data_IF_056618163231
#
_entry.id   IF_056618163231
#
_cell.length_a   1.000
_cell.length_b   1.000
_cell.length_c   1.000
_cell.angle_alpha   90.00
_cell.angle_beta   90.00
_cell.angle_gamma   90.00
#
_symmetry.space_group_name_H-M   'P 1'
#
loop_
_entity.id
_entity.type
_entity.pdbx_description
1 polymer ?
#
# COMPACT_ATOMS: atom_id res chain seq x y z
N UNK A 1 -12.50 -1.98 6.68
CA UNK A 1 -11.83 -0.41 5.53
C UNK A 1 -11.87 0.18 4.59
N UNK A 2 -12.53 -0.81 3.81
CA UNK A 2 -13.00 -0.43 2.25
C UNK A 2 -14.33 0.04 2.03
N UNK A 3 -15.09 -0.42 3.27
CA UNK A 3 -16.55 -0.28 2.94
C UNK A 3 -16.32 1.60 3.82
N UNK A 4 -15.03 2.28 4.51
CA UNK A 4 -15.03 3.39 4.97
C UNK A 4 -14.42 4.17 4.68
N UNK A 5 -13.84 4.09 3.17
CA UNK A 5 -13.43 5.37 2.81
C UNK A 5 -14.15 5.01 1.07
N UNK A 6 -15.15 4.22 1.07
CA UNK A 6 -15.44 4.56 -0.34
C UNK A 6 -14.27 3.79 -1.48
N UNK A 7 -13.67 3.59 -1.42
CA UNK A 7 -12.55 2.98 -2.06
C UNK A 7 -12.08 1.35 -2.06
N UNK A 8 -12.47 0.33 -2.97
CA UNK A 8 -12.54 -0.53 -2.99
C UNK A 8 -13.21 -1.43 -3.86
N UNK A 9 -13.64 -2.81 -3.80
CA UNK A 9 -14.16 -4.02 -4.39
C UNK A 9 -16.10 -3.84 -3.93
N UNK A 10 -16.65 -3.11 -5.15
CA UNK A 10 -17.80 -2.58 -5.22
C UNK A 10 -17.81 -1.16 -5.11
N UNK A 11 -17.40 -0.30 -5.31
CA UNK A 11 -16.89 0.91 -5.63
C UNK A 11 -16.33 1.28 -6.55
N UNK A 12 -17.10 1.76 -7.99
CA UNK A 12 -16.58 2.47 -9.17
C UNK A 12 -16.59 0.80 -10.03
N UNK A 13 -16.43 0.98 -11.32
CA UNK A 13 -16.17 -0.23 -12.16
C UNK A 13 -14.54 -0.73 -11.69
N UNK A 14 -14.51 -0.95 -10.74
CA UNK A 14 -13.12 -1.48 -10.18
C UNK A 14 -13.06 -2.82 -10.78
N UNK A 15 -11.75 -2.75 -11.20
CA UNK A 15 -11.07 -4.19 -12.27
C UNK A 15 -10.66 -5.05 -11.12
N UNK A 16 -10.51 -5.02 -9.75
CA UNK A 16 -10.54 -5.87 -8.77
C UNK A 16 -11.14 -6.26 -7.66
N UNK A 17 -11.12 -7.81 -7.31
CA UNK A 17 -11.74 -8.14 -6.34
C UNK A 17 -11.49 -8.59 -4.77
N UNK A 18 -10.27 -7.49 -4.35
CA UNK A 18 -9.08 -7.52 -3.11
C UNK A 18 -8.51 -6.39 -3.22
N UNK A 19 -8.21 -5.64 -2.42
CA UNK A 19 -6.59 -4.81 -1.84
C UNK A 19 -5.28 -5.37 -2.58
N UNK A 20 -5.44 -6.52 -1.99
CA UNK A 20 -4.49 -7.69 -2.35
C UNK A 20 -4.27 -7.82 -3.85
N UNK A 21 -5.34 -8.39 -4.47
CA UNK A 21 -5.54 -7.76 -6.00
C UNK A 21 -4.91 -6.74 -6.63
N UNK A 22 -5.43 -5.62 -6.23
CA UNK A 22 -5.10 -4.68 -6.60
C UNK A 22 -3.97 -3.87 -6.40
N UNK A 23 -3.54 -4.26 -5.43
CA UNK A 23 -1.58 -3.83 -5.03
C UNK A 23 -0.57 -4.96 -6.06
N UNK A 24 -1.28 -5.83 -5.86
CA UNK A 24 -0.34 -6.72 -6.88
C UNK A 24 -0.25 -6.63 -7.76
N UNK A 25 -1.62 -6.25 -8.97
CA UNK A 25 -1.24 -6.08 -10.14
C UNK A 25 -1.17 -4.84 -10.64
N UNK A 26 -1.61 -3.74 -9.58
CA UNK A 26 -0.21 -2.43 -9.73
C UNK A 26 0.99 -2.63 -9.58
N UNK A 27 1.54 -3.12 -9.07
CA UNK A 27 3.15 -3.68 -8.59
C UNK A 27 3.64 -4.78 -9.84
N UNK A 28 2.99 -5.92 -10.41
CA UNK A 28 3.23 -6.43 -11.80
C UNK A 28 3.50 -5.56 -12.63
N UNK A 29 2.83 -4.07 -12.74
CA UNK A 29 2.91 -3.06 -13.83
C UNK A 29 3.84 -2.21 -13.62
N UNK A 30 5.14 -2.05 -12.42
CA UNK A 30 5.65 -1.14 -11.89
C UNK A 30 6.52 -0.45 -12.76
N UNK A 31 7.22 -1.29 -13.32
CA UNK A 31 8.53 -1.06 -13.97
C UNK A 31 7.79 -1.38 -15.81
N UNK A 32 6.37 -1.30 -15.99
CA UNK A 32 6.15 -0.55 -17.27
C UNK A 32 5.49 0.73 -17.23
N UNK A 33 4.84 0.98 -18.27
CA UNK A 33 3.66 2.26 -18.45
C UNK A 33 2.73 2.08 -17.45
N UNK A 34 2.59 1.04 -17.60
CA UNK A 34 1.06 0.35 -16.92
C UNK A 34 -0.04 1.25 -16.99
N UNK A 35 -0.68 0.77 -15.61
CA UNK A 35 -2.41 2.15 -15.18
C UNK A 35 -1.77 3.54 -15.69
N UNK A 36 -2.77 4.10 -16.37
CA UNK A 36 -2.36 5.38 -16.55
C UNK A 36 -1.30 6.33 -17.34
N UNK A 37 -0.89 5.13 -17.98
CA UNK A 37 0.67 5.81 -19.46
C UNK A 37 1.50 6.14 -18.24
N UNK A 38 2.16 6.04 -17.30
CA UNK A 38 2.97 6.37 -16.67
C UNK A 38 4.47 6.56 -17.43
N UNK A 39 5.17 7.54 -17.58
CA UNK A 39 6.34 7.90 -17.78
C UNK A 39 7.28 7.03 -16.76
N UNK A 40 8.09 6.18 -17.23
CA UNK A 40 9.27 5.19 -16.59
C UNK A 40 10.42 5.97 -16.45
N UNK A 41 10.49 6.34 -15.45
CA UNK A 41 11.87 7.16 -15.14
C UNK A 41 12.26 6.28 -14.39
N UNK A 42 13.90 6.31 -14.46
CA UNK A 42 14.82 5.59 -13.80
C UNK A 42 14.85 6.06 -12.40
N UNK A 43 15.04 4.87 -11.45
CA UNK A 43 15.20 5.47 -9.95
C UNK A 43 13.58 4.84 -8.94
N UNK A 44 13.16 4.20 -9.45
CA UNK A 44 11.69 4.14 -9.01
C UNK A 44 12.29 2.55 -7.99
N UNK A 45 12.31 3.01 -6.86
CA UNK A 45 12.46 1.56 -6.17
C UNK A 45 11.28 1.58 -5.28
N UNK A 46 11.19 0.23 -4.11
CA UNK A 46 10.13 0.53 -2.75
C UNK A 46 9.66 1.44 -2.26
N UNK A 47 10.67 2.14 -1.72
CA UNK A 47 10.40 3.48 -1.36
C UNK A 47 9.98 4.64 -2.00
N UNK A 48 10.55 4.48 -3.33
CA UNK A 48 8.88 5.53 -4.07
C UNK A 48 7.94 4.83 -3.99
N UNK A 49 7.71 3.60 -4.57
CA UNK A 49 6.32 2.99 -4.20
C UNK A 49 5.56 3.67 -2.92
N UNK A 50 6.09 3.31 -2.01
CA UNK A 50 5.64 3.43 -0.23
C UNK A 50 5.28 5.05 -0.23
N UNK A 51 6.23 6.08 -0.85
CA UNK A 51 5.77 7.25 -0.75
C UNK A 51 5.19 7.92 -1.91
N UNK A 52 4.93 7.54 -3.17
CA UNK A 52 4.18 8.25 -3.90
C UNK A 52 2.36 7.39 -4.61
N UNK A 53 2.40 6.09 -3.70
CA UNK A 53 1.47 5.47 -4.19
C UNK A 53 0.02 6.56 -3.20
N UNK A 54 -1.17 6.50 -4.20
CA UNK A 54 -2.15 7.50 -3.47
C UNK A 54 -3.13 6.56 -3.36
N UNK A 55 -3.49 5.14 -2.56
CA UNK A 55 -4.41 4.37 -2.40
C UNK A 55 -3.73 3.68 -0.71
N UNK A 56 -4.74 4.59 -0.08
CA UNK A 56 -4.57 4.52 1.64
C UNK A 56 -4.73 2.97 2.18
N UNK A 57 -6.03 2.23 1.45
CA UNK A 57 -6.20 0.87 1.21
C UNK A 57 -4.94 -0.27 1.41
N UNK A 58 -4.02 0.18 0.39
CA UNK A 58 -3.37 -0.76 -0.29
C UNK A 58 -2.11 -0.13 0.56
N UNK A 59 -1.51 0.95 1.24
CA UNK A 59 0.00 1.07 1.69
C UNK A 59 -1.06 0.47 3.61
N UNK A 60 -2.29 0.31 4.01
CA UNK A 60 -2.35 -0.15 5.18
C UNK A 60 -2.49 -1.67 4.90
N UNK A 61 -2.99 -2.42 4.29
CA UNK A 61 -2.28 -3.17 3.82
C UNK A 61 -1.22 -4.03 3.88
N UNK A 62 -0.19 -3.43 3.23
CA UNK A 62 1.25 -3.22 3.04
C UNK A 62 1.72 -3.56 4.10
N UNK A 63 1.26 -2.60 5.29
CA UNK A 63 1.94 -2.57 6.42
C UNK A 63 1.19 -3.87 7.53
N UNK A 64 0.23 -4.20 7.08
CA UNK A 64 0.02 -5.64 8.01
C UNK A 64 0.63 -6.74 7.23
N UNK A 65 0.84 -6.88 6.31
CA UNK A 65 1.25 -8.03 5.57
C UNK A 65 3.15 -8.10 6.13
N UNK A 66 3.83 -6.82 6.66
CA UNK A 66 5.15 -6.99 7.41
C UNK A 66 4.78 -6.58 8.80
N UNK A 67 3.85 -6.99 9.66
CA UNK A 67 3.70 -7.01 10.61
C UNK A 67 3.94 -5.74 11.12
N UNK A 68 3.92 -4.86 10.69
CA UNK A 68 4.03 -3.56 11.73
C UNK A 68 2.91 -3.69 12.71
N UNK A 69 3.67 -3.28 13.99
CA UNK A 69 2.91 -3.21 15.03
C UNK A 69 1.90 -2.32 15.17
N UNK A 70 0.47 -3.36 16.02
CA UNK A 70 -0.98 -3.26 16.17
C UNK A 70 -1.27 -1.34 16.39
N UNK A 71 -0.54 -0.99 17.49
CA UNK A 71 -0.58 0.28 17.67
C UNK A 71 -0.23 1.40 16.66
N UNK A 72 0.66 1.38 15.88
CA UNK A 72 0.82 2.50 14.48
C UNK A 72 -0.08 2.17 13.60
N UNK A 73 -0.16 0.77 13.47
CA UNK A 73 -1.01 0.52 12.57
C UNK A 73 -2.64 0.69 12.87
N UNK A 74 -3.23 1.21 14.21
CA UNK A 74 -4.43 1.51 14.49
C UNK A 74 -4.31 2.87 14.60
N UNK A 75 -3.18 3.95 14.85
CA UNK A 75 -3.34 4.98 14.64
C UNK A 75 -3.16 5.56 13.71
N UNK A 76 -2.74 4.66 12.15
CA UNK A 76 -2.24 5.36 11.28
C UNK A 76 -4.25 5.12 10.83
N UNK A 77 -4.48 4.22 10.37
CA UNK A 77 -6.03 3.87 9.95
C UNK A 77 -6.95 4.88 10.86
N UNK A 78 -6.46 5.39 12.39
CA UNK A 78 -7.57 6.22 12.80
C UNK A 78 -7.26 7.64 12.14
N UNK A 79 -6.02 8.14 11.62
CA UNK A 79 -5.44 9.22 10.50
C UNK A 79 -6.12 9.31 9.82
N UNK A 80 -6.26 8.47 8.62
CA UNK A 80 -6.71 8.17 7.76
C UNK A 80 -8.37 8.19 7.64
N UNK A 81 -8.24 7.73 8.35
CA UNK A 81 -10.63 7.54 8.48
C UNK A 81 -10.74 9.62 9.03
N UNK A 82 -9.78 10.24 9.67
CA UNK A 82 -9.55 11.71 9.67
C UNK A 82 -9.53 12.79 9.06
N UNK A 83 -8.65 11.87 7.31
CA UNK A 83 -8.38 13.10 6.58
C UNK A 83 -9.33 13.70 5.24
N UNK A 84 -10.54 12.70 5.29
CA UNK A 84 -11.30 13.29 4.55
C UNK A 84 -11.52 12.33 3.21
N UNK A 85 -11.69 12.89 2.64
CA UNK A 85 -11.93 11.87 1.15
C UNK A 85 -11.05 11.74 0.08
N UNK A 86 -10.09 12.56 0.19
CA UNK A 86 -9.02 12.67 -0.65
C UNK A 86 -7.52 12.11 -0.46
N UNK A 87 -7.61 11.22 -1.65
CA UNK A 87 -7.10 10.03 -1.47
C UNK A 87 -5.37 10.41 -1.19
N UNK A 88 -4.87 11.60 -1.40
CA UNK A 88 -3.40 11.96 -1.18
C UNK A 88 -3.25 12.41 0.19
N UNK A 89 -4.30 13.02 0.45
CA UNK A 89 -4.80 13.08 2.47
C UNK A 89 -4.54 12.07 2.88
N UNK A 90 -5.24 11.18 2.64
CA UNK A 90 -5.50 10.12 3.19
C UNK A 90 -4.11 9.24 3.34
N UNK A 91 -3.57 9.21 2.50
CA UNK A 91 -2.19 8.25 2.16
C UNK A 91 -0.90 9.25 3.12
N UNK A 92 -0.85 10.50 2.87
CA UNK A 92 -0.11 11.66 3.76
C UNK A 92 -0.22 11.43 5.32
N UNK A 93 -1.86 11.37 5.77
CA UNK A 93 -2.14 11.35 7.27
C UNK A 93 -1.69 9.16 7.39
N UNK A 94 -1.93 8.59 6.49
CA UNK A 94 -1.20 7.20 7.10
C UNK A 94 0.23 6.80 7.15
N UNK A 95 1.25 7.63 6.64
CA UNK A 95 2.39 7.34 6.36
C UNK A 95 3.08 8.51 8.03
N UNK A 96 2.84 9.20 8.24
CA UNK A 96 3.16 9.89 9.59
C UNK A 96 2.85 8.88 10.91
N UNK A 97 2.45 7.53 10.49
CA UNK A 97 2.25 6.84 11.81
C UNK A 97 3.09 5.47 11.72
N UNK A 98 2.73 5.41 10.30
CA UNK A 98 3.55 4.38 9.36
C UNK A 98 4.59 4.56 8.40
N UNK A 99 5.75 4.77 9.07
CA UNK A 99 7.10 5.51 8.39
C UNK A 99 7.39 3.54 6.82
N UNK A 100 8.72 4.58 5.95
CA UNK A 100 9.10 3.77 5.07
C UNK A 100 9.65 2.81 6.21
N UNK A 101 10.48 3.38 6.70
CA UNK A 101 11.45 2.38 7.75
C UNK A 101 10.87 1.38 8.95
N UNK A 102 9.62 1.79 8.79
CA UNK A 102 8.67 0.73 9.31
C UNK A 102 8.25 -0.44 8.65
N UNK A 103 8.70 -0.37 7.32
CA UNK A 103 8.33 -1.27 6.10
C UNK A 103 9.31 -2.29 5.99
N UNK A 104 10.77 -1.22 6.12
CA UNK A 104 11.92 -1.75 5.33
C UNK A 104 12.33 -2.80 6.44
N UNK A 105 12.62 -2.31 7.32
CA UNK A 105 13.03 -3.21 8.88
C UNK A 105 11.95 -4.55 9.00
N UNK A 106 11.21 -4.65 8.26
CA UNK A 106 9.96 -5.89 8.60
C UNK A 106 10.35 -6.64 7.35
N UNK A 107 11.04 -6.55 6.17
CA UNK A 107 10.89 -6.92 4.94
C UNK A 107 11.37 -8.16 5.15
N UNK A 108 10.90 -9.30 4.65
CA UNK A 108 12.16 -10.73 4.87
C UNK A 108 13.32 -10.19 3.58
N UNK A 109 14.32 -10.62 4.01
CA UNK A 109 15.62 -10.99 3.40
C UNK A 109 15.15 -11.68 1.89
N UNK A 110 15.47 -11.19 0.73
CA UNK A 110 15.05 -11.87 -0.08
C UNK A 110 15.31 -13.32 -0.46
N UNK A 111 16.22 -14.15 0.32
CA UNK A 111 15.80 -15.41 0.51
C UNK A 111 15.36 -16.16 1.76
N UNK A 112 15.05 -15.40 2.80
CA UNK A 112 13.88 -15.95 3.31
C UNK A 112 12.37 -16.48 3.32
N UNK A 113 12.07 -15.40 1.67
CA UNK A 113 10.65 -15.12 1.72
C UNK A 113 9.83 -16.48 0.82
N UNK A 114 11.13 -17.25 0.37
CA UNK A 114 10.84 -18.06 -0.25
C UNK A 114 10.62 -19.27 0.70
N UNK A 115 11.13 -19.56 1.71
CA UNK A 115 11.51 -20.76 2.99
C UNK A 115 10.19 -20.45 3.27
N UNK A 116 9.72 -19.12 3.76
CA UNK A 116 7.98 -19.25 4.82
C UNK A 116 6.94 -19.49 3.77
N UNK A 117 7.01 -19.87 2.38
CA UNK A 117 5.53 -19.60 1.88
C UNK A 117 5.73 -21.38 1.45
N UNK A 118 6.38 -21.98 1.58
CA UNK A 118 6.43 -22.99 1.49
C UNK A 118 6.32 -24.27 2.67
N UNK A 119 5.87 -23.68 3.87
CA UNK A 119 6.07 -24.32 5.41
C UNK A 119 4.97 -24.06 5.81
#
# INVERSE_FOLDING_TARGET
MELALSEGVGFGNAWYSSQKEHCLGWLAQYDSPGAYNRKITSGRDARFFYNHGQCAPMLVWLAEAVCVPSEKLSAGIASVLKAGPRNASQCGAFRKHVTWDDIEERLPEPKSFISRLLS
#
